data_IF_298637409302
#
_entry.id   IF_298637409302
#
_cell.length_a   1.000
_cell.length_b   1.000
_cell.length_c   1.000
_cell.angle_alpha   90.00
_cell.angle_beta   90.00
_cell.angle_gamma   90.00
#
_symmetry.space_group_name_H-M   'P 1'
#
loop_
_entity.id
_entity.type
_entity.pdbx_description
1 polymer ?
#
# COMPACT_ATOMS: atom_id res chain seq x y z
N UNK A 1 -0.60 29.08 -6.58
CA UNK A 1 -0.97 27.24 -6.99
C UNK A 1 -1.71 27.23 -7.82
N UNK A 2 -1.42 27.08 -9.35
CA UNK A 2 -2.12 26.48 -10.07
C UNK A 2 -2.90 25.10 -10.29
N UNK A 3 -3.94 25.61 -10.27
CA UNK A 3 -4.99 24.40 -9.44
C UNK A 3 -5.89 23.75 -10.26
N UNK A 4 -5.30 23.25 -11.64
CA UNK A 4 -6.14 22.63 -12.50
C UNK A 4 -5.52 21.19 -12.89
N UNK A 5 -3.66 20.98 -12.89
CA UNK A 5 -3.09 20.17 -13.03
C UNK A 5 -3.23 18.54 -11.82
N UNK A 6 -4.10 19.21 -10.55
CA UNK A 6 -3.92 18.44 -9.37
C UNK A 6 -4.69 16.80 -8.97
N UNK A 7 -5.68 16.83 -9.79
CA UNK A 7 -6.85 15.39 -10.01
C UNK A 7 -5.97 14.16 -10.34
N UNK A 8 -5.86 14.71 -11.35
CA UNK A 8 -5.10 13.48 -12.08
C UNK A 8 -3.90 12.76 -11.78
N UNK A 9 -2.93 14.15 -10.95
CA UNK A 9 -1.45 13.72 -10.61
C UNK A 9 -1.95 13.30 -9.21
N UNK A 10 -2.59 13.76 -8.80
CA UNK A 10 -2.85 13.33 -7.17
C UNK A 10 -3.25 11.51 -7.38
N UNK A 11 -3.97 11.11 -8.41
CA UNK A 11 -4.64 10.07 -8.80
C UNK A 11 -3.51 8.85 -8.73
N UNK A 12 -2.78 9.30 -9.83
CA UNK A 12 -1.08 8.57 -9.71
C UNK A 12 -0.29 8.48 -8.44
N UNK A 13 -0.39 9.42 -8.37
CA UNK A 13 0.55 9.19 -6.50
C UNK A 13 -0.35 8.72 -6.07
N UNK A 14 -1.73 8.55 -6.07
CA UNK A 14 -2.43 7.70 -4.51
C UNK A 14 -2.27 6.08 -5.25
N UNK A 15 -2.00 6.17 -6.74
CA UNK A 15 -2.31 4.63 -7.59
C UNK A 15 -0.71 4.08 -7.40
N UNK A 16 -0.06 4.92 -7.18
CA UNK A 16 1.31 4.56 -6.96
C UNK A 16 1.52 4.10 -5.52
N UNK A 17 1.35 4.88 -4.45
CA UNK A 17 1.27 4.47 -2.64
C UNK A 17 0.33 3.27 -3.33
N UNK A 18 -0.49 2.85 -3.66
CA UNK A 18 -1.04 1.55 -3.44
C UNK A 18 -0.50 0.27 -4.05
N UNK A 19 -0.13 0.84 -5.26
CA UNK A 19 0.77 -0.61 -5.45
C UNK A 19 2.47 -0.94 -5.26
N UNK A 20 3.02 0.44 -4.27
CA UNK A 20 3.92 0.36 -3.48
C UNK A 20 3.78 -0.73 -2.35
N UNK A 21 2.48 -0.12 -1.62
CA UNK A 21 2.23 -0.94 -0.66
C UNK A 21 1.67 -2.16 -0.65
N UNK A 22 1.41 -2.50 -1.42
CA UNK A 22 0.81 -4.11 -1.83
C UNK A 22 2.09 -4.42 -1.97
N UNK A 23 3.18 -4.45 -2.60
CA UNK A 23 4.22 -4.77 -3.04
C UNK A 23 5.50 -5.48 -2.07
N UNK A 24 5.26 -4.07 -1.38
CA UNK A 24 6.09 -4.39 0.41
C UNK A 24 5.31 -5.44 1.17
N UNK A 25 3.91 -5.23 1.11
CA UNK A 25 3.11 -6.60 1.65
C UNK A 25 3.72 -8.12 1.39
N UNK A 26 3.38 -8.18 -0.05
CA UNK A 26 3.42 -9.16 -0.27
C UNK A 26 5.02 -9.47 -0.39
N UNK A 27 5.91 -8.84 -0.05
CA UNK A 27 7.34 -8.95 -0.32
C UNK A 27 8.03 -9.37 1.28
N UNK A 28 6.95 -9.42 2.29
CA UNK A 28 7.45 -9.05 3.48
C UNK A 28 6.63 -10.77 4.09
N UNK A 29 5.63 -10.64 3.13
CA UNK A 29 4.86 -12.55 3.41
C UNK A 29 5.44 -13.41 2.35
N UNK A 30 6.30 -12.93 1.90
CA UNK A 30 6.81 -13.72 0.72
C UNK A 30 8.73 -14.37 1.05
N UNK A 31 8.80 -13.42 2.05
CA UNK A 31 10.31 -13.62 2.83
C UNK A 31 11.28 -12.88 1.57
N UNK A 32 10.66 -12.20 0.62
CA UNK A 32 11.73 -11.28 -0.31
C UNK A 32 12.89 -10.56 0.34
N UNK A 33 11.59 -9.76 1.37
CA UNK A 33 11.87 -8.67 2.33
C UNK A 33 12.33 -9.01 3.85
N UNK A 34 12.70 -9.17 3.95
CA UNK A 34 13.12 -10.34 6.32
C UNK A 34 13.91 -8.54 6.71
N UNK A 35 13.03 -7.86 7.34
CA UNK A 35 13.32 -6.89 8.18
C UNK A 35 14.14 -7.41 9.42
N UNK A 36 15.37 -7.20 9.59
CA UNK A 36 16.24 -7.82 10.27
C UNK A 36 15.35 -7.37 11.76
N UNK A 37 15.77 -8.32 12.75
CA UNK A 37 15.09 -8.55 14.24
C UNK A 37 13.70 -8.48 14.17
N UNK A 38 13.06 -8.80 13.39
CA UNK A 38 11.75 -9.12 13.63
C UNK A 38 11.19 -10.18 13.41
N UNK A 39 11.74 -11.30 12.84
CA UNK A 39 11.87 -12.58 12.77
C UNK A 39 9.93 -12.89 12.10
N UNK A 40 9.13 -14.11 12.71
CA UNK A 40 8.03 -14.19 12.31
C UNK A 40 6.92 -13.22 12.39
N UNK A 41 7.17 -11.93 12.75
CA UNK A 41 6.23 -10.48 12.98
C UNK A 41 6.58 -10.50 11.44
N UNK A 42 7.56 -10.19 10.48
CA UNK A 42 7.68 -9.65 8.82
C UNK A 42 6.29 -10.40 8.68
N UNK A 43 6.29 -11.34 8.62
CA UNK A 43 4.69 -12.45 8.04
C UNK A 43 3.62 -11.15 8.10
N UNK A 44 3.60 -11.28 9.36
CA UNK A 44 2.10 -10.45 10.37
C UNK A 44 2.15 -9.14 9.87
N UNK A 45 3.42 -8.39 9.98
CA UNK A 45 3.27 -7.33 9.09
C UNK A 45 2.94 -7.00 7.88
N UNK A 46 3.29 -8.01 7.02
CA UNK A 46 3.08 -8.09 5.46
C UNK A 46 1.19 -8.25 5.15
N UNK A 47 0.90 -8.99 6.17
CA UNK A 47 -0.58 -9.27 5.86
C UNK A 47 -1.28 -8.41 6.22
N UNK A 48 -0.99 -7.18 7.50
CA UNK A 48 -1.78 -5.95 8.02
C UNK A 48 -1.66 -5.24 6.86
N UNK A 49 -0.18 -4.73 6.08
CA UNK A 49 -0.19 -3.74 5.16
C UNK A 49 -1.36 -4.20 3.87
N UNK A 50 -1.52 -5.17 3.62
CA UNK A 50 -2.14 -5.95 2.65
C UNK A 50 -3.60 -5.61 2.83
N UNK A 51 -3.94 -6.01 3.87
CA UNK A 51 -5.56 -5.77 4.11
C UNK A 51 -5.53 -4.29 4.51
N UNK A 52 -5.23 -4.11 5.43
CA UNK A 52 -5.22 -2.15 5.16
C UNK A 52 -5.28 -1.49 4.41
N UNK A 53 -4.40 -2.12 2.86
CA UNK A 53 -4.58 -1.49 1.60
C UNK A 53 -5.92 -2.12 0.57
N UNK A 54 -6.23 -2.83 0.96
CA UNK A 54 -7.31 -3.35 0.63
C UNK A 54 -8.46 -2.73 1.23
N UNK A 55 -8.89 -2.61 2.11
CA UNK A 55 -9.90 -1.72 3.12
C UNK A 55 -10.09 -0.67 2.43
N UNK A 56 -8.59 -0.06 2.25
CA UNK A 56 -8.46 1.54 1.57
C UNK A 56 -8.48 1.44 0.17
N UNK A 57 -8.52 0.66 -0.83
CA UNK A 57 -9.37 0.42 -1.87
C UNK A 57 -10.58 0.43 -2.13
N UNK A 58 -11.46 -0.42 -1.05
CA UNK A 58 -12.69 -0.82 -1.27
C UNK A 58 -14.02 0.92 -0.45
N UNK A 59 -12.78 1.62 0.19
CA UNK A 59 -13.03 2.84 1.03
C UNK A 59 -13.32 3.58 0.19
N UNK A 60 -12.06 4.11 -0.95
CA UNK A 60 -12.14 5.05 -2.09
C UNK A 60 -12.88 4.53 -3.37
N UNK A 61 -13.28 3.12 -3.38
CA UNK A 61 -13.72 2.90 -4.89
C UNK A 61 -15.73 3.15 -4.31
N UNK A 62 -15.76 3.03 -2.48
CA UNK A 62 -17.72 2.91 -2.09
C UNK A 62 -17.81 4.73 -1.73
N UNK A 63 -16.59 5.53 -2.06
CA UNK A 63 -16.30 6.96 -1.48
C UNK A 63 -16.28 7.78 -2.63
N UNK A 64 -15.88 7.54 -3.58
CA UNK A 64 -15.77 7.99 -5.13
C UNK A 64 -17.12 8.58 -5.17
#
# INVERSE_FOLDING_TARGET
>A
MAKQGGKVLNFIAWLTGVIVSLAVGFALIGGTIAVPYIGVVNEIAGWVVVVTTIISLILVILRQ
#
